data_IF_450047103907
#
_entry.id   IF_450047103907
#
_cell.length_a   1.000
_cell.length_b   1.000
_cell.length_c   1.000
_cell.angle_alpha   90.00
_cell.angle_beta   90.00
_cell.angle_gamma   90.00
#
_symmetry.space_group_name_H-M   'P 1'
#
loop_
_entity.id
_entity.type
_entity.pdbx_description
1 polymer ?
#
# COMPACT_ATOMS: atom_id res chain seq x y z
N UNK A 1 -3.50 6.79 -9.30
CA UNK A 1 -2.93 5.61 -10.06
C UNK A 1 -4.73 5.45 -10.62
N UNK A 2 -4.63 5.28 -12.05
CA UNK A 2 -6.07 4.85 -12.99
C UNK A 2 -5.86 3.09 -12.37
N UNK A 3 -6.72 2.59 -12.54
CA UNK A 3 -7.09 1.37 -12.47
C UNK A 3 -6.85 0.57 -13.64
N UNK A 4 -6.62 0.95 -14.60
CA UNK A 4 -6.02 0.67 -16.14
C UNK A 4 -4.80 -0.02 -15.86
N UNK A 5 -3.97 0.72 -14.57
CA UNK A 5 -2.38 0.71 -14.47
C UNK A 5 -2.18 -0.45 -13.65
N UNK A 6 -3.48 -0.98 -13.45
CA UNK A 6 -3.19 -2.11 -11.76
C UNK A 6 -3.43 -3.53 -12.23
N UNK A 7 -3.10 -4.20 -12.11
CA UNK A 7 -3.44 -5.68 -12.38
C UNK A 7 -3.78 -6.28 -11.23
N UNK A 8 -4.80 -7.80 -11.37
CA UNK A 8 -5.15 -8.08 -9.95
C UNK A 8 -3.99 -8.95 -9.34
N UNK A 9 -4.03 -8.76 -8.03
CA UNK A 9 -3.04 -9.54 -7.07
C UNK A 9 -3.47 -10.29 -5.81
N UNK A 10 -2.81 -11.27 -5.85
CA UNK A 10 -3.09 -11.44 -3.94
C UNK A 10 -2.77 -11.62 -3.19
N UNK A 11 -2.70 -11.18 -2.00
CA UNK A 11 -1.00 -10.53 -0.97
C UNK A 11 -1.73 -11.35 0.24
N UNK A 12 -1.05 -12.13 0.99
CA UNK A 12 -0.88 -12.57 2.07
C UNK A 12 -1.22 -11.61 3.57
N UNK A 13 -2.20 -11.92 4.44
CA UNK A 13 -2.55 -11.30 5.11
C UNK A 13 -1.92 -11.47 6.39
N UNK A 14 -1.17 -11.20 7.58
CA UNK A 14 -0.45 -11.28 9.13
C UNK A 14 -1.51 -11.14 9.47
N UNK A 15 -1.40 -12.28 10.75
CA UNK A 15 -2.41 -12.91 12.05
C UNK A 15 -2.80 -11.16 12.48
N UNK A 16 -1.86 -10.19 12.68
CA UNK A 16 -2.41 -8.90 13.12
C UNK A 16 -3.38 -7.96 12.46
N UNK A 17 -3.17 -8.43 11.33
CA UNK A 17 -4.05 -7.81 10.16
C UNK A 17 -5.83 -8.66 10.49
N UNK A 18 -5.49 -9.85 10.15
CA UNK A 18 -6.74 -10.64 10.19
C UNK A 18 -7.62 -10.07 11.40
N UNK A 19 -7.09 -10.21 12.74
CA UNK A 19 -7.51 -10.28 14.00
C UNK A 19 -8.44 -8.56 13.61
N UNK A 20 -7.71 -7.49 13.18
CA UNK A 20 -8.30 -6.30 12.76
C UNK A 20 -9.80 -6.35 11.63
N UNK A 21 -9.33 -6.82 10.77
CA UNK A 21 -10.30 -7.16 9.90
C UNK A 21 -11.86 -7.91 10.84
N UNK A 22 -11.50 -9.25 11.46
CA UNK A 22 -12.48 -9.70 12.05
C UNK A 22 -13.08 -8.87 12.95
N UNK A 23 -12.93 -7.84 13.90
CA UNK A 23 -12.64 -6.52 14.67
C UNK A 23 -13.98 -6.05 14.01
N UNK A 24 -13.52 -5.63 12.21
CA UNK A 24 -14.11 -4.51 11.73
C UNK A 24 -15.40 -5.05 11.37
N UNK A 25 -15.31 -7.01 11.07
CA UNK A 25 -16.55 -7.02 10.45
C UNK A 25 -18.02 -7.11 11.97
N UNK A 26 -17.06 -7.74 12.82
CA UNK A 26 -18.24 -7.35 13.59
C UNK A 26 -18.60 -6.14 14.15
N UNK A 27 -18.16 -5.23 13.90
CA UNK A 27 -18.68 -3.66 14.07
C UNK A 27 -19.99 -3.51 12.99
N UNK A 28 -20.06 -3.87 11.68
CA UNK A 28 -20.55 -3.90 10.86
C UNK A 28 -20.62 -5.28 9.77
N UNK A 29 -21.60 -6.23 10.72
CA UNK A 29 -22.33 -7.43 10.56
C UNK A 29 -23.35 -7.68 8.99
N UNK A 30 -23.53 -6.73 8.66
CA UNK A 30 -24.55 -6.30 8.01
C UNK A 30 -23.85 -6.13 6.52
N UNK A 31 -22.89 -5.63 6.75
CA UNK A 31 -22.06 -4.71 5.31
C UNK A 31 -21.24 -5.74 4.46
N UNK A 32 -21.99 -5.35 3.24
CA UNK A 32 -21.46 -5.99 1.47
C UNK A 32 -19.63 -5.18 1.35
N UNK A 33 -19.40 -4.47 1.91
CA UNK A 33 -18.31 -3.60 2.16
C UNK A 33 -17.41 -4.23 3.37
N UNK A 34 -16.27 -3.94 2.77
CA UNK A 34 -14.73 -4.57 3.63
C UNK A 34 -15.15 -3.32 4.81
N UNK A 35 -14.43 -2.58 4.23
CA UNK A 35 -14.34 -0.61 4.21
C UNK A 35 -15.57 -0.24 4.09
N UNK A 36 -16.64 0.51 4.72
CA UNK A 36 -17.47 0.71 5.31
C UNK A 36 -17.84 2.39 5.85
N UNK A 37 -18.21 3.23 4.94
CA UNK A 37 -18.94 4.71 5.62
C UNK A 37 -19.89 4.15 6.86
N UNK A 38 -20.26 5.43 7.69
CA UNK A 38 -21.42 5.30 8.65
C UNK A 38 -22.34 4.88 8.09
N UNK A 39 -22.75 4.91 7.02
CA UNK A 39 -23.94 5.25 6.46
C UNK A 39 -23.78 4.30 5.68
N UNK A 40 -22.96 2.98 5.51
CA UNK A 40 -23.17 1.54 5.34
C UNK A 40 -22.87 1.66 3.62
N UNK A 41 -22.67 2.03 2.91
CA UNK A 41 -22.24 2.72 1.33
C UNK A 41 -20.40 2.54 1.48
N UNK A 42 -19.62 1.80 0.20
CA UNK A 42 -18.27 1.87 0.40
C UNK A 42 -17.53 3.61 0.52
N UNK A 43 -16.44 3.32 0.79
CA UNK A 43 -15.13 4.08 0.95
C UNK A 43 -15.02 4.76 -0.54
N UNK A 44 -15.36 6.10 -0.70
CA UNK A 44 -14.57 6.53 -1.72
C UNK A 44 -13.25 6.50 -2.06
N UNK A 45 -12.70 7.50 -2.86
CA UNK A 45 -11.13 7.58 -2.89
C UNK A 45 -11.08 8.69 -1.75
N UNK A 46 -11.91 9.54 -1.88
CA UNK A 46 -11.49 11.06 -1.09
C UNK A 46 -11.49 10.72 -0.07
N UNK A 47 -12.78 9.90 0.70
CA UNK A 47 -13.27 9.78 2.00
C UNK A 47 -11.38 9.04 2.82
N UNK A 48 -10.93 8.30 1.78
CA UNK A 48 -10.09 7.15 2.50
C UNK A 48 -9.04 8.52 2.48
N UNK A 49 -8.35 9.30 1.44
CA UNK A 49 -7.39 9.92 1.56
C UNK A 49 -7.37 11.33 2.70
N UNK A 50 -9.04 11.75 3.41
CA UNK A 50 -9.05 11.93 3.95
C UNK A 50 -8.96 11.55 5.13
N UNK A 51 -8.95 10.50 5.35
CA UNK A 51 -9.02 9.34 6.58
C UNK A 51 -7.75 9.35 7.12
N UNK A 52 -6.59 9.06 5.67
CA UNK A 52 -5.35 8.80 6.06
C UNK A 52 -4.73 10.21 6.52
N UNK A 53 -5.04 10.97 5.96
CA UNK A 53 -4.41 12.65 6.26
C UNK A 53 -4.60 13.09 7.82
N UNK A 54 -6.03 12.48 8.38
CA UNK A 54 -6.19 12.62 9.68
C UNK A 54 -5.61 11.69 10.79
N UNK A 55 -5.16 10.33 10.03
CA UNK A 55 -4.28 9.46 10.88
C UNK A 55 -2.90 10.20 10.89
N UNK A 56 -2.21 10.92 9.60
CA UNK A 56 -1.13 11.24 9.35
C UNK A 56 -1.00 12.18 10.92
N UNK A 57 -2.25 13.71 10.72
CA UNK A 57 -1.87 14.57 11.57
C UNK A 57 -1.41 13.70 12.90
N UNK A 58 -2.80 12.95 13.71
CA UNK A 58 -2.92 12.39 14.84
C UNK A 58 -1.09 11.34 15.30
N UNK A 59 -0.82 10.94 14.22
CA UNK A 59 1.02 10.62 14.39
C UNK A 59 2.10 11.62 14.34
N UNK A 60 1.79 13.02 13.96
CA UNK A 60 2.81 13.73 14.40
C UNK A 60 3.45 14.15 13.29
N UNK A 61 3.15 13.75 11.91
CA UNK A 61 3.63 14.32 10.72
C UNK A 61 3.72 15.91 10.20
N UNK A 62 4.47 16.34 10.48
CA UNK A 62 4.56 17.59 9.59
C UNK A 62 4.33 17.94 8.43
N UNK A 63 3.62 17.29 7.52
CA UNK A 63 3.07 17.31 6.48
C UNK A 63 1.98 16.79 6.27
N UNK A 64 0.93 16.57 5.27
CA UNK A 64 -0.03 15.92 4.64
C UNK A 64 0.01 14.69 4.46
N UNK A 65 -0.51 13.77 4.35
CA UNK A 65 -0.24 12.68 3.96
C UNK A 65 -1.44 12.23 3.04
N UNK A 66 -1.06 11.40 2.07
CA UNK A 66 -2.29 10.73 1.22
C UNK A 66 -2.25 8.95 0.84
N UNK A 67 -3.06 8.52 -0.18
CA UNK A 67 -2.87 7.21 -0.11
C UNK A 67 -1.50 6.90 -1.03
N UNK A 68 -1.37 7.64 -1.98
CA UNK A 68 -0.19 7.37 -2.84
C UNK A 68 1.15 7.83 -2.49
N UNK A 69 1.23 8.37 -1.40
CA UNK A 69 2.63 8.43 -0.47
C UNK A 69 3.18 6.99 -0.12
N UNK A 70 2.04 6.47 1.10
CA UNK A 70 1.80 5.60 1.30
C UNK A 70 2.61 4.59 0.42
N UNK A 71 1.92 4.26 -0.64
CA UNK A 71 2.24 3.30 -2.09
C UNK A 71 3.77 3.75 -2.27
N UNK A 72 4.13 4.91 -2.52
CA UNK A 72 5.44 5.37 -2.90
C UNK A 72 6.09 4.64 -1.52
N UNK A 73 5.83 4.77 -0.75
CA UNK A 73 7.51 4.61 0.84
C UNK A 73 6.92 2.93 0.30
N UNK A 74 5.35 2.29 0.04
CA UNK A 74 5.89 0.69 0.41
C UNK A 74 6.92 0.75 -0.89
N UNK A 75 6.99 1.28 -1.77
CA UNK A 75 7.63 0.59 -2.74
C UNK A 75 9.56 0.44 -2.61
N UNK A 76 9.64 1.90 -2.46
CA UNK A 76 11.15 2.20 -1.94
C UNK A 76 11.07 1.14 -0.74
N UNK A 77 10.40 0.97 0.48
CA UNK A 77 10.55 0.46 1.54
C UNK A 77 11.28 -1.29 1.38
N UNK A 78 10.29 -1.87 0.24
CA UNK A 78 10.43 -3.10 -0.05
C UNK A 78 11.48 -3.15 -1.06
N UNK A 79 11.84 -2.35 -2.43
CA UNK A 79 13.08 -2.12 -2.95
C UNK A 79 14.48 -2.25 -1.84
N UNK A 80 14.21 -1.41 -0.87
CA UNK A 80 15.37 -1.47 -0.07
C UNK A 80 15.87 -2.36 0.88
N UNK A 81 14.71 -3.13 0.78
CA UNK A 81 15.04 -4.56 1.74
C UNK A 81 15.77 -5.55 0.70
N UNK A 82 15.54 -5.52 -0.43
CA UNK A 82 16.57 -6.54 -1.57
C UNK A 82 15.81 -6.77 -2.56
N UNK A 83 14.29 -6.75 -2.46
CA UNK A 83 13.04 -7.62 -3.26
C UNK A 83 13.06 -7.30 -4.81
N UNK A 84 12.98 -7.77 -5.41
CA UNK A 84 13.59 -7.74 -7.10
C UNK A 84 11.73 -6.76 -7.81
N UNK A 85 12.11 -6.09 -8.78
CA UNK A 85 11.03 -5.52 -9.55
C UNK A 85 10.15 -5.82 -10.10
N UNK A 86 10.24 -7.34 -10.17
CA UNK A 86 9.30 -7.92 -11.25
C UNK A 86 8.84 -8.72 -9.59
N UNK A 87 9.10 -8.84 -8.49
CA UNK A 87 8.42 -8.99 -7.28
C UNK A 87 7.49 -7.67 -6.67
N UNK A 88 8.14 -6.63 -6.64
CA UNK A 88 7.38 -5.37 -6.44
C UNK A 88 6.46 -4.98 -7.61
N UNK A 89 6.87 -5.34 -8.93
CA UNK A 89 5.57 -4.73 -9.42
C UNK A 89 4.43 -5.56 -9.29
N UNK A 90 4.35 -7.08 -9.13
CA UNK A 90 3.33 -7.74 -8.61
C UNK A 90 2.63 -7.42 -7.71
N UNK A 91 3.48 -7.10 -6.21
CA UNK A 91 2.86 -6.35 -5.10
C UNK A 91 2.12 -5.31 -5.17
N UNK A 92 2.58 -4.60 -5.70
CA UNK A 92 1.69 -3.26 -5.86
C UNK A 92 0.80 -2.92 -7.23
N UNK A 93 0.51 -4.15 -7.98
CA UNK A 93 -0.57 -4.17 -9.00
C UNK A 93 0.21 -3.58 -10.24
N UNK A 94 1.67 -3.16 -10.67
CA UNK A 94 1.45 -2.44 -11.85
C UNK A 94 1.46 -3.31 -13.11
N UNK A 95 0.41 -2.96 -14.09
CA UNK A 95 0.72 -3.57 -15.26
C UNK A 95 1.81 -3.48 -15.77
N UNK A 96 2.44 -2.33 -16.21
CA UNK A 96 3.98 -2.01 -16.47
C UNK A 96 5.04 -1.95 -15.74
N UNK A 97 5.97 -2.79 -15.55
CA UNK A 97 7.36 -3.02 -14.97
C UNK A 97 7.99 -1.26 -14.76
N UNK A 98 8.22 -0.60 -16.30
CA UNK A 98 8.20 1.00 -15.71
C UNK A 98 7.86 1.74 -15.00
N UNK A 99 6.47 1.64 -13.98
CA UNK A 99 6.39 2.43 -12.65
C UNK A 99 6.80 1.70 -11.80
N UNK A 100 7.74 0.29 -11.63
CA UNK A 100 8.38 -0.29 -10.88
C UNK A 100 9.95 -0.02 -10.72
N UNK A 101 10.32 -0.14 -11.70
CA UNK A 101 11.21 0.26 -11.94
C UNK A 101 12.42 1.27 -11.06
N UNK A 102 11.95 2.62 -11.22
CA UNK A 102 12.12 3.37 -10.21
C UNK A 102 12.65 3.34 -8.93
N UNK A 103 11.60 2.62 -8.56
CA UNK A 103 11.88 2.37 -6.89
C UNK A 103 13.04 1.25 -6.30
N UNK A 104 13.71 0.79 -7.72
CA UNK A 104 14.97 -0.74 -7.57
C UNK A 104 16.43 0.36 -7.85
N UNK A 105 16.03 1.29 -8.97
CA UNK A 105 16.81 2.41 -9.11
C UNK A 105 17.60 3.09 -8.36
N UNK A 106 16.61 3.73 -7.52
CA UNK A 106 16.72 4.53 -5.89
C UNK A 106 17.12 3.59 -5.22
N UNK A 107 17.19 2.35 -4.87
CA UNK A 107 17.34 1.89 -3.73
C UNK A 107 18.88 1.43 -3.91
N UNK A 108 19.55 2.13 -2.39
CA UNK A 108 20.72 2.16 -2.20
C UNK A 108 21.19 0.89 -1.65
N UNK A 109 20.00 -0.51 -1.52
CA UNK A 109 21.09 -1.46 -1.38
C UNK A 109 21.15 -2.37 -2.61
N UNK A 110 20.81 -1.92 -4.01
CA UNK A 110 20.76 -2.22 -5.30
C UNK A 110 22.49 -2.38 -5.58
N UNK A 111 23.90 -2.22 -4.83
CA UNK A 111 24.74 -2.52 -5.12
C UNK A 111 25.45 -3.34 -3.78
N UNK A 112 24.60 -3.64 -3.32
CA UNK A 112 25.47 -4.30 -1.69
C UNK A 112 26.09 -5.26 -1.88
N UNK A 113 25.41 -5.84 -2.54
CA UNK A 113 27.14 -7.14 -3.39
C UNK A 113 27.82 -7.33 -4.45
N UNK A 114 27.44 -5.94 -5.01
CA UNK A 114 28.23 -5.94 -6.46
C UNK A 114 29.71 -6.46 -6.33
N UNK A 115 30.30 -6.00 -5.19
CA UNK A 115 31.82 -6.24 -4.88
C UNK A 115 31.91 -7.74 -4.27
N UNK A 116 30.60 -8.33 -4.27
CA UNK A 116 31.30 -9.62 -3.61
C UNK A 116 32.18 -10.22 -4.09
N UNK A 117 33.27 -10.99 -3.06
CA UNK A 117 34.47 -11.95 -3.70
C UNK A 117 33.75 -13.43 -3.58
#
# INVERSE_FOLDING_TARGET
>A
MNAKERKPSAHPLRGDEIRALRELQRQFPDSGFVFATERGGPFTADAVNRLIKRIGERAGLSFPVHAHMLRHACGYALANAGHDTRALQDWLGHRSIQHTVRYTELSPTRFKDFWRD
#
